data_IF_302212035483
#
_entry.id   IF_302212035483
#
_cell.length_a   1.000
_cell.length_b   1.000
_cell.length_c   1.000
_cell.angle_alpha   90.00
_cell.angle_beta   90.00
_cell.angle_gamma   90.00
#
_symmetry.space_group_name_H-M   'P 1'
#
loop_
_entity.id
_entity.type
_entity.pdbx_description
1 polymer ?
#
# COMPACT_ATOMS: atom_id res chain seq x y z
N UNK A 1 9.22 -32.92 59.22
CA UNK A 1 9.40 -34.42 59.92
C UNK A 1 8.03 -34.83 59.68
N UNK A 2 8.18 -36.37 59.37
CA UNK A 2 7.09 -37.09 59.20
C UNK A 2 6.24 -37.06 57.79
N UNK A 3 5.69 -38.50 56.60
CA UNK A 3 5.92 -39.73 57.38
C UNK A 3 5.96 -39.91 56.15
N UNK A 4 7.15 -41.11 55.73
CA UNK A 4 7.38 -42.08 54.49
C UNK A 4 6.37 -43.27 54.77
N UNK A 5 5.93 -43.78 53.96
CA UNK A 5 5.54 -45.50 53.64
C UNK A 5 5.29 -45.95 53.02
N UNK A 6 6.73 -46.86 52.22
CA UNK A 6 6.70 -48.33 51.16
C UNK A 6 5.54 -48.65 51.32
N UNK A 7 5.28 -49.12 49.98
CA UNK A 7 5.39 -50.16 49.17
C UNK A 7 5.36 -51.73 49.65
N UNK A 8 4.79 -52.72 48.70
CA UNK A 8 4.94 -54.09 48.76
C UNK A 8 3.20 -54.55 48.67
N UNK A 9 2.74 -55.28 47.55
CA UNK A 9 3.60 -56.42 46.92
C UNK A 9 2.83 -57.39 45.88
N UNK A 10 3.71 -58.01 44.96
CA UNK A 10 2.92 -58.23 44.21
C UNK A 10 2.47 -59.89 43.84
N UNK A 11 1.49 -60.25 42.98
CA UNK A 11 1.02 -61.95 42.42
C UNK A 11 0.80 -61.33 41.09
N UNK A 12 1.10 -62.08 39.97
CA UNK A 12 1.51 -63.21 39.55
C UNK A 12 0.60 -63.97 38.88
N UNK A 13 0.23 -64.23 37.70
CA UNK A 13 -1.15 -65.10 36.90
C UNK A 13 -1.47 -64.72 35.97
N UNK A 14 -1.51 -64.90 34.64
CA UNK A 14 -1.67 -66.16 33.55
C UNK A 14 -2.86 -66.02 33.41
N UNK A 15 -2.77 -65.53 31.57
CA UNK A 15 -3.01 -66.51 30.19
C UNK A 15 -4.67 -67.32 30.59
N UNK A 16 -5.76 -66.43 29.36
CA UNK A 16 -5.63 -67.35 28.59
C UNK A 16 -6.73 -66.59 27.48
N UNK A 17 -6.64 -66.23 26.21
CA UNK A 17 -7.71 -67.05 25.38
C UNK A 17 -8.81 -65.78 24.41
N UNK A 18 -8.81 -65.17 23.77
CA UNK A 18 -9.15 -65.06 22.44
C UNK A 18 -10.68 -64.90 22.14
N UNK A 19 -11.32 -63.74 22.15
CA UNK A 19 -12.40 -63.74 20.96
C UNK A 19 -12.55 -62.81 20.11
N UNK A 20 -12.76 -63.13 18.44
CA UNK A 20 -12.91 -62.43 17.73
C UNK A 20 -14.14 -61.68 17.45
N UNK A 21 -14.28 -60.60 17.11
CA UNK A 21 -15.34 -59.69 16.34
C UNK A 21 -14.50 -58.68 15.93
N UNK A 22 -14.84 -59.15 14.71
CA UNK A 22 -14.94 -58.20 13.40
C UNK A 22 -15.74 -56.99 13.38
N UNK A 23 -14.84 -55.83 13.14
CA UNK A 23 -14.92 -54.08 12.65
C UNK A 23 -14.25 -53.97 12.16
N UNK A 24 -14.77 -53.61 11.35
CA UNK A 24 -14.05 -52.75 9.87
C UNK A 24 -14.42 -51.43 10.34
N UNK A 25 -13.30 -50.64 11.03
CA UNK A 25 -13.42 -48.76 11.41
C UNK A 25 -12.38 -48.68 9.97
N UNK A 26 -13.08 -47.84 8.87
CA UNK A 26 -12.33 -47.59 8.12
C UNK A 26 -11.89 -46.13 8.51
N UNK A 27 -10.39 -45.83 8.77
CA UNK A 27 -9.48 -45.23 9.18
C UNK A 27 -9.74 -43.95 8.06
N UNK A 28 -10.36 -43.48 8.10
CA UNK A 28 -10.25 -41.59 7.46
C UNK A 28 -8.54 -41.48 7.33
N UNK A 29 -7.63 -41.36 6.44
CA UNK A 29 -6.52 -40.71 7.08
C UNK A 29 -6.93 -39.33 7.19
N UNK A 30 -6.15 -38.75 8.08
CA UNK A 30 -6.45 -37.39 8.63
C UNK A 30 -5.51 -36.79 7.60
N UNK A 31 -6.68 -35.54 7.00
CA UNK A 31 -6.87 -34.59 5.34
C UNK A 31 -5.09 -33.62 5.64
N UNK A 32 -3.69 -34.46 6.08
CA UNK A 32 -2.81 -33.34 6.04
C UNK A 32 -3.29 -31.93 5.49
N UNK A 33 -2.92 -30.86 6.36
CA UNK A 33 -2.97 -29.46 5.93
C UNK A 33 -2.27 -29.16 5.04
N UNK A 34 -2.80 -28.98 3.70
CA UNK A 34 -2.26 -28.45 2.68
C UNK A 34 -1.20 -27.20 2.85
N UNK A 35 0.02 -26.99 2.75
CA UNK A 35 0.94 -25.60 2.68
C UNK A 35 0.25 -25.24 1.94
N UNK A 36 -0.22 -23.85 2.62
CA UNK A 36 -1.18 -22.76 1.89
C UNK A 36 0.21 -22.28 0.82
N UNK A 37 -0.24 -22.26 -0.48
CA UNK A 37 0.84 -21.72 -1.25
C UNK A 37 0.65 -20.52 -1.40
N UNK A 38 2.07 -20.47 -1.00
CA UNK A 38 2.89 -18.32 -1.04
C UNK A 38 2.22 -18.10 -2.16
N UNK A 39 1.44 -17.25 -2.68
CA UNK A 39 1.15 -16.28 -3.71
C UNK A 39 2.40 -16.00 -4.01
N UNK A 40 2.89 -16.77 -4.81
CA UNK A 40 4.40 -15.87 -5.66
C UNK A 40 3.42 -14.48 -6.66
N UNK A 41 3.82 -13.18 -5.90
CA UNK A 41 3.67 -11.79 -5.92
C UNK A 41 4.68 -11.28 -6.81
N UNK A 42 4.75 -12.11 -8.35
CA UNK A 42 5.23 -11.22 -9.13
C UNK A 42 5.50 -9.64 -9.10
N UNK A 43 6.36 -8.89 -8.54
CA UNK A 43 6.32 -7.61 -8.05
C UNK A 43 6.37 -6.94 -9.17
N UNK A 44 5.30 -6.35 -10.00
CA UNK A 44 5.24 -5.46 -11.19
C UNK A 44 6.26 -4.35 -11.00
N UNK A 45 6.87 -4.86 -12.35
CA UNK A 45 8.00 -4.01 -12.93
C UNK A 45 7.85 -2.74 -12.98
N UNK A 46 7.95 -1.89 -12.62
CA UNK A 46 8.32 -0.57 -12.85
C UNK A 46 8.90 -0.31 -14.78
N UNK A 47 8.00 0.31 -15.53
CA UNK A 47 8.59 0.55 -16.94
C UNK A 47 10.06 1.32 -16.83
N UNK A 48 10.57 1.25 -17.81
CA UNK A 48 12.09 2.29 -17.65
C UNK A 48 12.19 2.25 -19.24
N UNK A 49 13.04 4.05 -19.42
CA UNK A 49 13.83 4.07 -20.25
C UNK A 49 15.58 4.48 -20.29
N UNK A 50 16.39 3.36 -19.87
CA UNK A 50 17.52 3.60 -19.95
C UNK A 50 18.27 4.85 -20.52
N UNK A 51 18.20 4.64 -22.12
CA UNK A 51 18.99 5.41 -23.01
C UNK A 51 18.21 6.75 -22.81
N UNK A 52 16.61 7.58 -22.47
CA UNK A 52 16.55 8.57 -22.34
C UNK A 52 18.30 9.36 -21.84
N UNK A 53 18.38 10.67 -22.49
CA UNK A 53 19.45 11.27 -22.25
C UNK A 53 19.08 12.08 -20.78
N UNK A 54 17.85 12.56 -20.90
CA UNK A 54 17.46 13.23 -19.18
C UNK A 54 17.54 14.93 -19.81
N UNK A 55 16.53 15.10 -20.82
CA UNK A 55 16.42 16.02 -21.36
C UNK A 55 14.97 16.81 -21.00
N UNK A 56 15.11 17.33 -20.41
CA UNK A 56 13.38 18.10 -20.06
C UNK A 56 12.76 18.58 -21.69
N UNK A 57 11.53 18.46 -22.13
CA UNK A 57 10.37 18.25 -22.80
C UNK A 57 9.39 19.10 -22.43
N UNK A 58 8.16 18.87 -22.72
CA UNK A 58 6.94 19.47 -22.13
C UNK A 58 6.60 18.69 -21.20
N UNK A 59 5.71 19.42 -20.19
CA UNK A 59 5.28 19.15 -19.64
C UNK A 59 3.84 17.80 -19.25
N UNK A 60 3.66 17.04 -18.41
CA UNK A 60 2.49 16.10 -18.44
C UNK A 60 1.75 16.25 -17.21
N UNK A 61 0.50 15.82 -16.89
CA UNK A 61 -0.07 16.00 -15.68
C UNK A 61 -0.11 17.50 -14.93
N UNK A 62 -0.39 16.90 -13.64
CA UNK A 62 -0.45 18.02 -12.83
C UNK A 62 1.10 18.59 -11.73
N UNK A 63 1.51 19.76 -11.38
CA UNK A 63 2.59 19.86 -10.56
C UNK A 63 2.21 19.70 -9.05
N UNK A 64 2.99 18.68 -8.56
CA UNK A 64 2.65 18.20 -7.44
C UNK A 64 3.77 19.18 -6.13
N UNK A 65 3.45 19.94 -5.29
CA UNK A 65 4.24 20.65 -4.18
C UNK A 65 4.12 19.68 -3.14
N UNK A 66 5.91 19.30 -2.30
CA UNK A 66 5.59 18.23 -1.08
C UNK A 66 6.58 19.17 -0.15
N UNK A 67 5.21 19.99 0.45
CA UNK A 67 6.13 20.66 1.81
C UNK A 67 6.59 19.77 2.80
N UNK A 68 7.88 20.14 3.18
CA UNK A 68 8.53 20.05 4.18
C UNK A 68 8.69 20.40 5.07
N UNK A 69 8.50 19.38 6.91
CA UNK A 69 9.03 20.33 8.00
C UNK A 69 10.02 21.37 8.24
N UNK A 70 11.09 21.51 7.58
CA UNK A 70 11.91 22.84 7.57
C UNK A 70 11.34 24.23 7.19
N UNK A 71 10.08 23.91 6.36
CA UNK A 71 9.22 24.71 5.77
C UNK A 71 10.01 25.19 3.94
N UNK A 72 11.08 24.26 3.59
CA UNK A 72 10.69 23.85 1.99
C UNK A 72 9.92 23.49 1.37
N UNK A 73 9.22 23.89 0.19
CA UNK A 73 8.93 22.96 -0.60
C UNK A 73 9.56 21.82 -1.78
N UNK A 74 9.34 20.97 -1.98
CA UNK A 74 9.57 20.18 -3.21
C UNK A 74 8.42 20.20 -3.79
N UNK A 75 9.07 20.72 -5.40
CA UNK A 75 8.29 20.39 -6.70
C UNK A 75 8.66 19.19 -7.38
N UNK A 76 7.43 18.18 -7.84
CA UNK A 76 7.43 17.01 -8.77
C UNK A 76 6.58 17.26 -10.10
N UNK A 77 6.80 16.76 -11.15
CA UNK A 77 6.73 17.56 -12.25
C UNK A 77 6.84 16.19 -13.04
N UNK A 78 5.79 15.33 -14.11
CA UNK A 78 6.44 14.61 -15.08
C UNK A 78 6.54 15.38 -16.36
N UNK A 79 7.98 15.39 -17.16
CA UNK A 79 8.23 15.61 -18.84
C UNK A 79 8.29 14.53 -19.18
N UNK A 80 8.02 14.67 -20.45
CA UNK A 80 8.50 14.11 -21.72
C UNK A 80 10.34 14.08 -21.40
N UNK A 81 10.90 13.30 -22.71
CA UNK A 81 12.20 13.15 -22.49
C UNK A 81 12.21 12.93 -24.27
N UNK A 82 12.33 14.39 -25.32
CA UNK A 82 12.17 13.96 -26.39
C UNK A 82 13.57 13.05 -27.00
N UNK A 83 14.32 12.41 -26.26
CA UNK A 83 14.96 11.12 -26.61
C UNK A 83 14.88 10.34 -26.06
N UNK A 84 13.83 10.38 -25.37
CA UNK A 84 13.38 8.39 -24.92
C UNK A 84 12.51 7.96 -26.21
N UNK A 85 12.93 6.63 -26.12
CA UNK A 85 11.92 5.93 -27.30
C UNK A 85 10.56 5.33 -27.06
N UNK A 86 10.50 5.66 -25.43
CA UNK A 86 9.00 5.17 -25.07
C UNK A 86 7.77 6.37 -25.56
N UNK A 87 8.09 7.32 -25.33
CA UNK A 87 7.42 7.72 -25.62
C UNK A 87 6.53 8.42 -24.57
N UNK A 88 6.82 8.24 -23.51
CA UNK A 88 6.42 8.45 -22.16
C UNK A 88 6.85 9.53 -21.54
N UNK A 89 6.44 10.12 -20.28
CA UNK A 89 6.86 10.79 -19.65
C UNK A 89 7.91 10.21 -18.50
N UNK A 90 9.02 10.92 -17.58
CA UNK A 90 9.60 10.74 -16.23
C UNK A 90 9.07 11.64 -15.08
N UNK A 91 9.54 11.14 -13.99
CA UNK A 91 9.15 12.46 -12.81
C UNK A 91 10.85 12.79 -13.28
N UNK A 92 9.85 14.18 -12.88
CA UNK A 92 11.38 15.19 -12.18
C UNK A 92 10.38 16.14 -11.05
N UNK A 93 12.03 16.60 -10.23
CA UNK A 93 12.26 17.34 -9.37
C UNK A 93 13.00 18.26 -9.74
N UNK A 94 12.25 19.19 -8.57
CA UNK A 94 13.28 20.85 -8.15
C UNK A 94 13.20 21.21 -6.50
N UNK A 95 13.82 21.28 -6.34
CA UNK A 95 13.52 21.91 -4.42
C UNK A 95 14.32 23.15 -4.29
N UNK A 96 14.17 23.95 -3.29
CA UNK A 96 14.23 24.90 -2.47
C UNK A 96 15.74 24.97 -1.90
N UNK A 97 16.46 25.64 -2.01
CA UNK A 97 17.54 25.69 -1.45
C UNK A 97 17.39 26.21 0.54
N UNK A 98 16.70 26.39 1.25
CA UNK A 98 16.02 27.46 1.92
C UNK A 98 14.52 27.60 1.96
N UNK A 99 13.40 27.88 3.10
CA UNK A 99 12.13 28.06 3.09
C UNK A 99 11.81 29.22 2.01
N UNK A 100 11.01 29.60 0.99
CA UNK A 100 11.00 30.47 0.41
C UNK A 100 11.92 31.32 -0.63
N UNK A 101 12.86 30.45 -0.76
CA UNK A 101 13.94 30.42 -1.46
C UNK A 101 13.41 29.85 -2.75
N UNK A 102 14.09 30.80 -4.50
CA UNK A 102 14.17 30.43 -5.56
C UNK A 102 14.34 28.68 -5.86
N UNK A 103 13.52 28.64 -6.48
CA UNK A 103 13.40 27.03 -7.33
C UNK A 103 15.09 26.53 -7.88
N UNK A 104 15.43 25.61 -7.74
CA UNK A 104 16.31 25.29 -8.40
C UNK A 104 16.18 24.91 -9.92
N UNK A 105 16.80 24.28 -10.87
CA UNK A 105 16.69 23.89 -11.74
C UNK A 105 16.31 22.29 -11.31
N UNK A 106 15.40 22.05 -12.82
CA UNK A 106 14.62 20.39 -12.69
C UNK A 106 15.44 19.40 -12.99
N UNK A 107 15.32 18.01 -11.58
CA UNK A 107 16.45 16.99 -12.16
C UNK A 107 15.26 15.44 -12.09
N UNK A 108 16.15 15.23 -13.31
CA UNK A 108 15.09 13.95 -13.59
C UNK A 108 15.20 12.97 -12.30
N UNK A 109 14.02 12.25 -11.66
CA UNK A 109 14.09 11.26 -10.48
C UNK A 109 14.21 10.15 -10.75
N UNK A 110 14.70 9.43 -12.20
CA UNK A 110 15.25 8.64 -12.34
C UNK A 110 14.60 7.61 -13.80
N UNK A 111 15.36 6.50 -14.37
CA UNK A 111 15.05 6.23 -15.36
C UNK A 111 13.18 5.85 -15.49
N UNK A 112 12.93 5.57 -14.61
CA UNK A 112 11.61 4.88 -14.63
C UNK A 112 10.63 6.12 -15.79
N UNK A 113 9.17 5.27 -16.36
CA UNK A 113 8.20 6.42 -17.03
C UNK A 113 7.54 5.86 -16.11
N UNK A 114 6.41 6.90 -16.64
CA UNK A 114 4.92 7.50 -16.61
C UNK A 114 3.68 6.80 -17.23
N UNK A 115 2.87 6.71 -16.63
CA UNK A 115 1.64 6.27 -17.70
C UNK A 115 1.57 4.68 -18.32
N UNK A 116 1.05 4.42 -19.38
CA UNK A 116 1.07 5.52 -20.62
C UNK A 116 -0.47 6.37 -20.19
N UNK A 117 -1.57 6.26 -19.51
CA UNK A 117 -2.83 6.74 -19.68
C UNK A 117 -2.89 7.43 -18.32
N UNK A 118 -2.14 7.48 -17.33
CA UNK A 118 -2.59 8.52 -16.31
C UNK A 118 -0.91 8.70 -15.82
N UNK A 119 -0.77 10.24 -16.31
CA UNK A 119 0.48 11.08 -15.54
C UNK A 119 0.48 11.36 -14.74
N UNK A 120 -0.20 10.86 -13.60
CA UNK A 120 -0.39 11.18 -11.97
C UNK A 120 1.00 10.87 -10.96
N UNK A 121 1.41 11.76 -10.76
CA UNK A 121 2.67 11.42 -9.69
C UNK A 121 2.00 12.24 -8.11
N UNK A 122 2.66 11.92 -6.78
CA UNK A 122 1.92 11.91 -5.85
C UNK A 122 3.28 12.08 -4.31
N UNK A 123 3.34 12.55 -3.81
CA UNK A 123 4.65 12.59 -2.75
C UNK A 123 4.74 13.17 -1.43
N UNK A 124 5.15 12.27 -0.40
CA UNK A 124 4.90 13.19 0.70
C UNK A 124 6.10 13.00 1.52
N UNK A 125 6.23 14.37 2.74
CA UNK A 125 7.47 13.22 3.25
C UNK A 125 7.33 12.66 4.69
N UNK A 126 8.06 11.92 4.79
CA UNK A 126 7.96 10.61 5.91
C UNK A 126 8.16 11.16 7.19
N UNK A 127 8.31 10.67 8.10
CA UNK A 127 8.37 10.80 9.70
C UNK A 127 9.74 10.64 9.89
N UNK A 128 11.36 9.83 8.97
CA UNK A 128 12.32 9.83 8.83
C UNK A 128 12.91 11.45 8.37
N UNK A 129 12.06 12.08 7.64
CA UNK A 129 12.10 13.16 6.95
C UNK A 129 13.04 13.39 5.39
N UNK A 130 12.65 11.65 5.09
CA UNK A 130 12.98 11.68 3.26
C UNK A 130 11.42 11.95 2.73
N UNK A 131 11.76 11.68 0.98
CA UNK A 131 10.34 11.95 0.71
C UNK A 131 10.23 10.43 0.07
N UNK A 132 8.65 10.20 0.05
CA UNK A 132 8.21 9.29 -0.90
C UNK A 132 7.15 9.13 -1.87
N UNK A 133 7.91 8.88 -3.28
CA UNK A 133 7.39 9.48 -4.48
C UNK A 133 6.61 8.23 -4.84
N UNK A 134 5.36 8.34 -4.78
CA UNK A 134 4.74 7.23 -5.87
C UNK A 134 3.90 7.49 -7.28
N UNK A 135 4.27 7.21 -8.55
CA UNK A 135 3.78 7.31 -9.69
C UNK A 135 2.92 6.67 -10.41
N UNK A 136 1.68 6.55 -11.11
CA UNK A 136 1.11 5.59 -12.25
C UNK A 136 1.55 4.54 -13.21
N UNK A 137 1.57 3.68 -13.30
CA UNK A 137 2.17 2.70 -14.02
C UNK A 137 0.94 1.56 -14.40
N UNK A 138 0.08 1.89 -16.09
CA UNK A 138 -0.45 0.77 -15.88
C UNK A 138 -1.36 -0.45 -15.34
N UNK A 139 -2.43 -0.12 -14.24
CA UNK A 139 -2.62 -1.14 -13.05
C UNK A 139 -2.14 -0.99 -12.10
N UNK A 140 -0.84 -0.37 -11.80
CA UNK A 140 -0.15 -0.59 -10.67
C UNK A 140 0.29 0.98 -9.71
N UNK A 141 1.21 0.85 -9.39
CA UNK A 141 2.38 2.46 -9.16
C UNK A 141 3.65 1.73 -8.94
N UNK A 142 4.49 2.77 -9.26
CA UNK A 142 6.00 2.48 -9.13
C UNK A 142 6.39 4.09 -7.68
N UNK A 143 7.23 3.09 -7.03
CA UNK A 143 7.66 3.71 -5.50
C UNK A 143 9.10 4.08 -5.79
N UNK A 144 9.57 5.54 -5.81
CA UNK A 144 11.18 5.42 -5.21
C UNK A 144 11.25 6.36 -3.96
N UNK A 145 12.24 6.16 -3.35
CA UNK A 145 12.34 7.29 -2.14
C UNK A 145 13.64 8.13 -1.95
N UNK A 146 13.72 9.29 -1.32
CA UNK A 146 14.77 9.94 -1.42
C UNK A 146 14.89 9.90 -0.14
N UNK A 147 15.54 8.94 0.37
CA UNK A 147 16.10 9.02 2.07
C UNK A 147 16.46 10.27 2.78
N UNK A 148 16.39 10.75 3.81
CA UNK A 148 16.71 11.86 4.22
C UNK A 148 18.39 12.06 4.13
N UNK A 149 19.10 11.32 4.84
CA UNK A 149 20.56 11.07 4.64
C UNK A 149 21.27 10.96 3.62
N UNK A 150 20.39 10.76 2.09
CA UNK A 150 20.78 10.59 1.08
C UNK A 150 20.62 11.75 -0.13
N UNK A 151 21.57 11.67 -1.00
CA UNK A 151 21.63 13.03 -2.14
C UNK A 151 20.75 12.47 -3.24
N UNK A 152 20.70 11.30 -3.25
CA UNK A 152 19.92 10.68 -4.52
C UNK A 152 18.70 9.28 -4.05
N UNK A 153 18.00 9.53 -5.30
CA UNK A 153 16.86 9.06 -5.57
C UNK A 153 17.00 7.16 -5.56
N UNK A 154 16.09 6.23 -4.34
CA UNK A 154 16.29 4.73 -4.85
C UNK A 154 15.54 4.37 -6.11
N UNK A 155 16.37 3.41 -6.73
CA UNK A 155 15.55 2.86 -7.88
C UNK A 155 14.05 2.52 -7.95
N UNK A 156 13.22 3.25 -8.65
CA UNK A 156 12.06 2.22 -8.66
C UNK A 156 11.49 0.84 -8.88
N UNK A 157 10.67 1.19 -7.80
CA UNK A 157 10.32 -0.60 -7.55
C UNK A 157 8.59 -0.61 -7.57
N UNK A 158 8.27 -1.79 -8.15
CA UNK A 158 6.39 -1.47 -8.00
C UNK A 158 6.18 -1.64 -6.98
N UNK A 159 4.49 -0.45 -6.32
CA UNK A 159 4.10 -0.46 -5.24
C UNK A 159 3.73 -1.30 -4.63
N UNK A 160 2.95 -2.69 -5.23
CA UNK A 160 2.00 -3.28 -4.90
C UNK A 160 0.45 -2.97 -4.91
N UNK A 161 0.32 -1.55 -5.14
CA UNK A 161 -1.27 -1.48 -5.41
C UNK A 161 -1.94 -1.72 -6.16
N UNK A 162 -3.21 -2.34 -6.35
CA UNK A 162 -3.63 -2.95 -7.42
C UNK A 162 -4.81 -1.72 -8.70
N UNK A 163 -4.64 -0.46 -8.85
CA UNK A 163 -5.64 0.54 -9.46
C UNK A 163 -6.33 -0.05 -10.15
N UNK A 164 -7.43 -0.01 -10.67
CA UNK A 164 -8.29 0.11 -11.89
C UNK A 164 -7.32 1.06 -12.69
N UNK A 165 -6.34 1.20 -14.43
CA UNK A 165 -5.59 1.28 -14.84
C UNK A 165 -6.27 2.65 -15.68
N UNK A 166 -6.99 3.35 -15.08
CA UNK A 166 -7.80 4.05 -16.15
C UNK A 166 -8.12 5.61 -15.33
N UNK A 167 -8.42 4.97 -14.24
CA UNK A 167 -9.23 6.19 -13.78
C UNK A 167 -9.20 6.03 -11.40
N UNK A 168 -8.30 4.53 -11.82
CA UNK A 168 -7.00 4.48 -10.35
C UNK A 168 -6.23 5.52 -9.58
N UNK A 169 -7.03 6.57 -8.70
CA UNK A 169 -5.29 6.59 -8.01
C UNK A 169 -5.31 6.56 -6.87
N UNK A 170 -3.73 7.15 -6.62
CA UNK A 170 -3.18 7.26 -4.89
C UNK A 170 -3.30 8.16 -3.92
N UNK A 171 -4.17 8.32 -2.59
CA UNK A 171 -3.46 9.59 -2.09
C UNK A 171 -2.87 9.19 -1.17
N UNK A 172 -1.69 9.57 -0.74
CA UNK A 172 -1.02 9.94 0.69
C UNK A 172 -1.22 10.96 1.61
N UNK A 173 -1.52 10.70 3.00
CA UNK A 173 -2.09 11.04 4.07
C UNK A 173 -1.13 11.11 5.11
N UNK A 174 -0.55 11.70 5.49
CA UNK A 174 0.37 11.57 6.76
C UNK A 174 -0.34 11.81 8.25
N UNK A 175 -0.54 10.79 8.95
CA UNK A 175 -1.03 11.05 10.45
C UNK A 175 -0.14 12.04 11.20
N UNK A 176 -1.08 12.31 12.77
CA UNK A 176 0.08 13.36 13.45
C UNK A 176 1.01 12.18 14.78
N UNK A 177 0.89 11.15 13.89
CA UNK A 177 1.82 10.00 14.79
C UNK A 177 3.04 9.53 13.72
N UNK A 178 3.10 10.58 12.96
CA UNK A 178 4.29 10.44 11.60
C UNK A 178 3.84 9.33 10.66
N UNK A 179 2.93 8.62 10.92
CA UNK A 179 2.42 7.39 9.83
C UNK A 179 2.32 7.88 8.62
N UNK A 180 2.55 7.06 7.48
CA UNK A 180 2.16 7.80 6.31
C UNK A 180 1.07 6.66 5.92
N UNK A 181 -0.02 7.14 5.36
CA UNK A 181 -0.82 5.65 4.14
C UNK A 181 -1.11 6.07 2.79
N UNK A 182 -0.77 5.01 2.54
CA UNK A 182 -1.07 5.28 0.96
C UNK A 182 -2.47 4.38 0.66
N UNK A 183 -3.43 5.08 0.28
CA UNK A 183 -5.38 4.39 -0.06
C UNK A 183 -5.17 4.72 -1.62
N UNK A 184 -5.42 4.06 -2.30
CA UNK A 184 -5.79 3.58 -3.75
C UNK A 184 -7.09 2.45 -3.89
N UNK A 185 -8.06 2.81 -4.95
CA UNK A 185 -9.08 1.92 -5.67
C UNK A 185 -8.36 0.79 -6.09
N UNK A 186 -8.96 -0.52 -6.03
CA UNK A 186 -9.03 -1.77 -6.23
C UNK A 186 -9.17 -2.41 -7.37
N UNK A 187 -8.55 -3.11 -8.91
CA UNK A 187 -8.89 -3.90 -9.14
C UNK A 187 -9.22 -5.64 -8.73
N UNK A 188 -8.38 -5.74 -7.53
CA UNK A 188 -8.42 -7.16 -6.91
C UNK A 188 -9.52 -7.69 -6.54
N UNK A 189 -9.86 -8.77 -6.90
CA UNK A 189 -11.37 -9.75 -6.71
C UNK A 189 -11.29 -9.66 -5.40
N UNK A 190 -12.99 -9.02 -5.23
CA UNK A 190 -13.30 -9.18 -3.94
C UNK A 190 -12.73 -7.35 -2.61
N UNK A 191 -12.16 -6.86 -3.45
CA UNK A 191 -11.64 -5.29 -2.94
C UNK A 191 -12.26 -4.15 -3.84
N UNK A 192 -12.76 -3.22 -3.33
CA UNK A 192 -12.75 -2.29 -3.77
C UNK A 192 -11.98 -0.80 -3.45
N UNK A 193 -10.90 -1.00 -2.61
CA UNK A 193 -9.84 -0.20 -2.49
C UNK A 193 -8.88 -0.98 -1.69
N UNK A 194 -7.24 -0.64 -1.73
CA UNK A 194 -6.10 -0.76 -1.13
C UNK A 194 -5.81 0.15 -0.18
N UNK A 195 -5.00 -0.10 0.60
CA UNK A 195 -4.09 0.53 1.47
C UNK A 195 -2.67 0.01 1.76
N UNK A 196 -1.83 0.71 2.09
CA UNK A 196 -0.41 0.41 2.57
C UNK A 196 -0.11 1.51 3.42
N UNK A 197 0.72 1.35 5.02
CA UNK A 197 1.14 1.93 5.93
C UNK A 197 2.40 2.26 5.76
N UNK A 198 3.30 3.51 6.23
CA UNK A 198 4.87 3.08 6.81
C UNK A 198 4.77 3.94 7.90
N UNK A 199 5.13 3.03 9.06
CA UNK A 199 5.19 3.45 10.19
C UNK A 199 6.12 4.24 10.58
N UNK A 200 5.90 5.39 11.37
CA UNK A 200 6.95 5.95 11.91
C UNK A 200 8.37 5.64 12.24
N UNK A 201 8.12 4.38 12.65
CA UNK A 201 9.12 3.46 13.43
C UNK A 201 10.46 2.87 11.80
N UNK A 202 9.15 2.45 10.72
CA UNK A 202 10.18 2.26 9.57
C UNK A 202 10.20 2.83 8.83
N UNK A 203 10.27 4.30 8.70
CA UNK A 203 10.04 5.28 8.02
C UNK A 203 11.53 5.50 7.48
N UNK A 204 12.57 5.56 9.03
CA UNK A 204 13.99 5.42 7.96
C UNK A 204 14.53 4.75 6.93
N UNK A 205 14.04 3.18 7.33
CA UNK A 205 14.20 2.06 6.78
C UNK A 205 13.05 2.19 5.11
N UNK A 206 12.78 3.00 5.26
CA UNK A 206 11.74 2.84 3.92
C UNK A 206 10.73 1.73 3.84
N UNK A 207 10.98 1.28 4.85
CA UNK A 207 9.69 -0.26 4.31
C UNK A 207 8.02 -0.45 4.82
N UNK A 208 7.82 -0.57 3.74
CA UNK A 208 6.30 -0.24 3.69
C UNK A 208 5.76 -1.55 4.14
N UNK A 209 4.75 -1.40 4.78
CA UNK A 209 3.74 -2.43 4.95
C UNK A 209 3.30 -3.63 4.23
N UNK A 210 2.63 -4.51 4.20
CA UNK A 210 2.22 -5.38 3.02
C UNK A 210 0.81 -4.57 2.97
N UNK A 211 0.41 -4.82 1.53
CA UNK A 211 -0.99 -4.30 0.95
C UNK A 211 -2.01 -4.77 1.88
N UNK A 212 -3.13 -4.25 2.34
CA UNK A 212 -4.38 -4.54 3.58
C UNK A 212 -4.96 -4.04 2.35
N UNK A 213 -6.44 -4.66 2.46
CA UNK A 213 -8.05 -4.23 1.93
C UNK A 213 -8.44 -3.23 2.55
N UNK A 214 -8.86 -2.46 1.55
CA UNK A 214 -9.93 -1.62 1.96
C UNK A 214 -11.56 -1.36 1.69
N UNK A 215 -12.24 -2.70 2.32
CA UNK A 215 -13.36 -2.56 2.17
C UNK A 215 -13.96 -2.87 1.00
N UNK A 216 -15.34 -3.21 0.78
CA UNK A 216 -15.92 -3.96 -0.55
C UNK A 216 -17.34 -3.16 -0.70
N UNK A 217 -17.93 -2.76 -2.09
CA UNK A 217 -18.83 -1.77 -2.67
C UNK A 217 -19.85 -3.13 -2.69
N UNK A 218 -21.02 -2.77 -2.06
CA UNK A 218 -22.25 -4.05 -1.88
C UNK A 218 -22.52 -3.44 -3.22
N UNK A 219 -22.39 -3.05 -4.15
CA UNK A 219 -23.33 -2.92 -5.32
C UNK A 219 -21.93 -3.62 -6.42
N UNK A 220 -22.75 -4.02 -7.59
CA UNK A 220 -21.64 -5.26 -8.20
C UNK A 220 -21.35 -3.87 -9.20
N UNK A 221 -20.27 -4.40 -10.20
CA UNK A 221 -20.42 -3.29 -11.22
C UNK A 221 -19.75 -1.91 -10.81
N UNK A 222 -19.55 -1.71 -9.67
CA UNK A 222 -18.76 -0.17 -9.33
C UNK A 222 -17.06 -0.57 -9.10
N UNK A 223 -16.73 0.45 -9.45
CA UNK A 223 -15.67 0.81 -9.59
C UNK A 223 -15.29 2.54 -9.04
N UNK A 224 -14.25 2.52 -7.80
CA UNK A 224 -13.72 3.59 -7.54
C UNK A 224 -13.06 4.20 -7.76
N UNK A 225 -13.00 5.11 -7.97
CA UNK A 225 -11.86 6.32 -8.78
C UNK A 225 -10.60 6.40 -7.74
N UNK A 226 -10.11 7.54 -7.59
CA UNK A 226 -9.07 8.20 -6.66
C UNK A 226 -9.70 8.26 -5.53
N UNK A 227 -9.22 7.73 -4.28
CA UNK A 227 -9.63 8.09 -3.49
C UNK A 227 -9.26 9.06 -2.55
N UNK A 228 -10.17 10.08 -1.68
CA UNK A 228 -9.59 11.07 -1.16
C UNK A 228 -9.86 11.22 0.47
N UNK A 229 -9.02 11.47 1.47
CA UNK A 229 -9.03 11.99 2.44
C UNK A 229 -9.94 12.94 3.24
N UNK A 230 -10.99 13.16 3.55
CA UNK A 230 -11.75 14.27 3.95
C UNK A 230 -11.88 14.31 5.39
N UNK A 231 -11.48 13.54 6.13
CA UNK A 231 -11.41 13.64 7.88
C UNK A 231 -10.49 12.70 8.57
N UNK A 232 -10.58 12.61 9.51
CA UNK A 232 -9.56 12.47 10.62
C UNK A 232 -10.75 12.30 12.13
N UNK A 233 -11.18 11.06 12.36
CA UNK A 233 -12.51 11.42 13.83
C UNK A 233 -11.39 12.03 14.94
N UNK A 234 -12.21 12.10 15.95
CA UNK A 234 -11.56 12.09 17.19
C UNK A 234 -10.77 10.79 18.37
N UNK A 235 -10.99 9.95 17.62
CA UNK A 235 -10.49 7.82 17.75
C UNK A 235 -9.46 8.05 16.54
N UNK A 236 -8.76 9.02 15.81
CA UNK A 236 -7.96 9.09 15.11
C UNK A 236 -8.08 7.97 13.81
N UNK A 237 -9.61 7.75 13.40
CA UNK A 237 -9.37 6.50 12.56
C UNK A 237 -10.29 7.95 11.35
N UNK A 238 -9.34 7.60 10.10
CA UNK A 238 -9.73 8.13 8.94
C UNK A 238 -10.70 8.19 8.27
N UNK A 239 -11.45 9.05 7.49
CA UNK A 239 -12.35 9.10 6.79
C UNK A 239 -12.14 9.32 5.34
N UNK A 240 -12.53 8.75 4.42
CA UNK A 240 -12.28 8.57 2.90
C UNK A 240 -13.49 8.68 2.41
N UNK A 241 -13.28 9.27 1.07
CA UNK A 241 -14.69 9.19 0.16
C UNK A 241 -13.67 8.78 -1.31
N UNK A 242 -14.33 8.46 -2.45
CA UNK A 242 -14.33 8.15 -3.82
C UNK A 242 -15.40 8.31 -4.81
N UNK A 243 -15.20 9.10 -5.96
CA UNK A 243 -16.26 9.15 -7.19
C UNK A 243 -16.28 7.93 -7.74
N UNK A 244 -17.10 7.69 -8.07
CA UNK A 244 -17.84 5.98 -8.94
C UNK A 244 -16.93 6.52 -10.18
N UNK A 245 -15.72 5.75 -10.70
CA UNK A 245 -14.98 6.09 -11.73
C UNK A 245 -16.17 6.72 -12.79
N UNK A 246 -17.34 6.37 -13.36
CA UNK A 246 -18.27 6.31 -14.22
C UNK A 246 -19.42 6.95 -13.80
N UNK A 247 -19.43 7.02 -12.98
CA UNK A 247 -21.16 8.48 -12.68
C UNK A 247 -20.63 8.99 -11.47
N UNK A 248 -21.36 10.11 -11.05
CA UNK A 248 -21.27 11.29 -9.97
C UNK A 248 -21.73 10.51 -9.35
N UNK A 249 -21.42 9.74 -8.43
CA UNK A 249 -22.15 8.98 -7.75
C UNK A 249 -20.28 9.05 -6.29
N UNK A 250 -20.60 8.85 -4.98
CA UNK A 250 -19.63 9.05 -4.48
C UNK A 250 -20.07 7.94 -3.09
N UNK A 251 -18.99 7.34 -2.68
CA UNK A 251 -19.11 6.57 -1.67
C UNK A 251 -17.45 6.96 -0.77
N UNK A 252 -18.25 6.89 0.75
CA UNK A 252 -17.38 6.68 1.53
C UNK A 252 -17.08 5.68 2.29
N UNK A 253 -15.43 5.63 3.42
CA UNK A 253 -14.95 4.73 4.03
C UNK A 253 -14.67 5.15 5.05
N UNK A 254 -14.74 4.81 6.47
CA UNK A 254 -13.95 5.03 7.26
C UNK A 254 -12.88 3.86 7.94
N UNK A 255 -12.26 3.81 8.69
CA UNK A 255 -11.40 2.82 9.20
C UNK A 255 -11.98 2.33 10.42
N UNK A 256 -12.13 1.04 10.78
CA UNK A 256 -12.73 0.26 12.35
C UNK A 256 -11.58 0.98 13.09
N UNK A 257 -10.19 1.15 12.76
CA UNK A 257 -9.29 1.42 13.81
C UNK A 257 -8.27 1.74 13.16
N UNK A 258 -7.45 2.99 13.63
CA UNK A 258 -6.30 3.94 13.22
C UNK A 258 -5.36 2.40 12.87
N UNK A 259 -4.70 2.78 11.64
CA UNK A 259 -3.76 1.68 11.14
C UNK A 259 -2.30 2.75 11.89
N UNK A 260 -1.85 2.28 13.10
CA UNK A 260 -0.44 3.02 13.76
C UNK A 260 0.49 1.85 14.26
N UNK A 261 0.12 0.96 13.40
CA UNK A 261 1.30 -0.44 13.60
C UNK A 261 0.93 -1.58 15.29
N UNK A 262 0.22 -1.06 16.03
CA UNK A 262 -0.61 -2.24 17.04
C UNK A 262 -2.15 -1.96 17.25
N UNK A 263 -2.52 -3.17 17.54
CA UNK A 263 -2.73 -4.18 16.51
C UNK A 263 -3.66 -3.74 15.35
N UNK A 264 -2.81 -3.77 14.32
CA UNK A 264 -3.56 -3.63 12.70
C UNK A 264 -4.43 -2.89 12.71
N UNK A 265 -4.48 -1.18 12.16
CA UNK A 265 -5.76 -0.42 11.78
C UNK A 265 -6.04 -1.25 10.82
N UNK A 266 -7.84 -1.31 11.00
CA UNK A 266 -8.68 -2.26 9.98
C UNK A 266 -9.24 -1.23 9.11
N UNK A 267 -9.65 -1.40 7.53
CA UNK A 267 -11.12 -0.86 7.25
C UNK A 267 -12.46 -1.27 7.66
N UNK A 268 -13.60 -0.92 7.71
CA UNK A 268 -14.85 -1.50 7.58
C UNK A 268 -14.61 -2.13 6.23
N UNK A 269 -15.49 -3.37 6.48
CA UNK A 269 -15.71 -3.99 5.67
C UNK A 269 -16.07 -3.64 4.31
N UNK A 270 -17.20 -2.54 4.40
CA UNK A 270 -18.42 -2.20 2.97
C UNK A 270 -17.97 -0.74 3.05
N UNK A 271 -17.72 -0.13 2.10
CA UNK A 271 -18.36 1.36 1.78
C UNK A 271 -19.49 1.61 1.59
N UNK A 272 -19.83 2.89 1.85
CA UNK A 272 -21.48 3.73 2.07
C UNK A 272 -21.37 4.26 0.98
N UNK A 273 -22.46 4.33 0.26
CA UNK A 273 -23.03 5.49 -0.84
C UNK A 273 -23.25 6.63 0.00
N UNK A 274 -22.70 7.84 -0.63
CA UNK A 274 -23.11 8.97 0.11
C UNK A 274 -24.51 9.96 0.07
N UNK A 275 -25.06 10.54 0.25
CA UNK A 275 -26.33 10.89 0.16
C UNK A 275 -25.90 12.78 -1.09
N UNK A 276 -24.91 12.81 -0.19
CA UNK A 276 -24.31 14.27 -1.57
C UNK A 276 -22.66 14.03 -1.86
N UNK A 277 -22.46 14.97 -2.86
CA UNK A 277 -21.07 14.85 -3.18
C UNK A 277 -19.79 15.18 -1.86
N UNK A 278 -20.56 15.50 -1.41
CA UNK A 278 -19.46 15.49 0.32
C UNK A 278 -19.39 14.94 0.88
N UNK A 279 -20.03 13.89 0.93
CA UNK A 279 -19.75 12.74 1.96
C UNK A 279 -19.94 12.70 3.56
N UNK A 280 -20.46 14.11 3.94
CA UNK A 280 -19.92 14.45 5.12
C UNK A 280 -21.15 13.73 5.76
#
# INVERSE_FOLDING_TARGET
MNRKHTWRGALRGAITLTLALTGALALTPAAGAAPSAATTTTTATCASDPLAQGQRGGAAGDLVSVPRADGRVEQFQTFYDPTSMSGLPFVWQRSQSAPGAAYGTWVRVGASTVGPKLYGVTGIENAAGGIELLWSTYGTFCHSARPASASGWTAATGFGLQPAAYHGGVTLHRRPDGTVLAISSSNAAGRAAESRALYASDAAAGTWQPVAPAGTVPEAGVGLGQPEVIGETPDHRIKVKAREWNRDRYWTLTESAPDTGVPSGGWNAQWTLCTTSACT
#
